data_IF_998825221485
#
_entry.id   IF_998825221485
#
_cell.length_a   1.000
_cell.length_b   1.000
_cell.length_c   1.000
_cell.angle_alpha   90.00
_cell.angle_beta   90.00
_cell.angle_gamma   90.00
#
_symmetry.space_group_name_H-M   'P 1'
#
loop_
_entity.id
_entity.type
_entity.pdbx_description
1 polymer ?
#
# COMPACT_ATOMS: atom_id res chain seq x y z
N UNK A 1 11.58 77.18 13.04
CA UNK A 1 11.67 77.24 14.42
C UNK A 1 10.53 75.70 14.33
N UNK A 2 10.76 74.34 15.02
CA UNK A 2 11.55 74.23 16.00
C UNK A 2 10.90 73.64 17.10
N UNK A 3 10.89 72.74 17.82
CA UNK A 3 12.17 71.53 18.22
C UNK A 3 12.33 69.94 17.55
N UNK A 4 13.00 69.16 17.35
CA UNK A 4 12.98 67.74 18.32
C UNK A 4 13.40 67.63 19.49
N UNK A 5 13.20 66.19 19.70
CA UNK A 5 13.26 65.91 21.46
C UNK A 5 13.83 64.47 20.82
N UNK A 6 14.81 64.01 21.56
CA UNK A 6 15.20 62.61 21.69
C UNK A 6 15.52 61.77 22.85
N UNK A 7 14.79 61.08 22.79
CA UNK A 7 15.02 59.67 24.03
C UNK A 7 14.89 58.42 24.00
N UNK A 8 15.14 57.15 24.67
CA UNK A 8 16.31 56.56 24.65
C UNK A 8 16.51 55.31 24.74
N UNK A 9 17.72 54.85 24.63
CA UNK A 9 18.46 53.65 24.88
C UNK A 9 17.67 52.55 25.88
N UNK A 10 17.66 51.46 26.01
CA UNK A 10 18.44 50.05 27.04
C UNK A 10 17.81 48.99 26.90
N UNK A 11 18.71 47.88 26.84
CA UNK A 11 19.39 47.07 26.24
C UNK A 11 19.50 45.37 25.79
N UNK A 12 20.40 44.53 25.38
CA UNK A 12 20.78 43.20 25.86
C UNK A 12 19.81 42.59 25.72
N UNK A 13 20.06 41.01 24.90
CA UNK A 13 21.24 40.53 24.85
C UNK A 13 21.71 38.86 24.07
N UNK A 14 22.91 38.23 24.28
CA UNK A 14 23.51 37.68 23.42
C UNK A 14 24.02 36.09 23.32
N UNK A 15 23.41 35.29 22.47
CA UNK A 15 23.97 34.01 22.83
C UNK A 15 24.10 33.42 21.24
N UNK A 16 25.42 32.77 21.06
CA UNK A 16 26.51 32.00 21.16
C UNK A 16 27.61 32.16 20.44
N UNK A 17 28.62 31.44 20.66
CA UNK A 17 30.03 31.26 20.09
C UNK A 17 30.61 29.69 19.47
N UNK A 18 31.82 29.76 19.17
CA UNK A 18 31.76 29.19 17.86
C UNK A 18 32.93 27.27 18.75
N UNK A 19 32.98 26.78 17.87
CA UNK A 19 33.73 25.31 17.63
C UNK A 19 35.23 25.22 18.70
N UNK A 20 35.63 24.00 19.32
CA UNK A 20 37.20 23.47 19.18
C UNK A 20 36.97 22.27 18.81
N UNK A 21 38.71 21.50 18.81
CA UNK A 21 38.35 20.07 18.59
C UNK A 21 39.29 19.02 19.76
N UNK A 22 38.79 17.69 20.28
CA UNK A 22 39.61 17.64 20.70
C UNK A 22 39.88 16.10 19.82
N UNK A 23 41.06 15.27 20.48
CA UNK A 23 41.60 14.15 19.71
C UNK A 23 41.88 13.15 20.87
N UNK A 24 41.05 11.95 21.14
CA UNK A 24 41.48 10.74 21.98
C UNK A 24 42.44 9.51 21.20
N UNK A 25 42.45 8.42 22.02
CA UNK A 25 42.89 7.63 21.03
C UNK A 25 42.29 5.88 21.25
N UNK A 26 42.69 5.08 20.51
CA UNK A 26 42.51 3.75 20.69
C UNK A 26 43.09 2.98 22.07
N UNK A 27 42.15 1.50 22.13
CA UNK A 27 42.73 0.48 22.76
C UNK A 27 41.52 -0.46 22.84
N UNK A 28 42.13 -1.67 22.39
CA UNK A 28 41.19 -2.79 21.71
C UNK A 28 40.89 -3.91 22.86
N UNK A 29 39.82 -4.15 23.19
CA UNK A 29 38.95 -5.49 23.67
C UNK A 29 37.74 -6.21 22.72
N UNK A 30 37.95 -7.39 22.86
CA UNK A 30 36.87 -8.44 22.10
C UNK A 30 35.94 -8.28 23.42
N UNK A 31 34.46 -8.53 22.79
CA UNK A 31 33.43 -9.31 23.04
C UNK A 31 32.35 -8.51 22.83
N UNK A 32 31.31 -8.54 21.43
CA UNK A 32 29.98 -9.06 21.02
C UNK A 32 29.64 -9.45 19.71
N UNK A 33 29.92 -10.56 19.55
CA UNK A 33 30.47 -11.34 18.24
C UNK A 33 28.76 -11.78 18.44
N UNK A 34 27.75 -11.41 18.89
CA UNK A 34 26.41 -12.63 19.34
C UNK A 34 25.48 -11.73 19.69
N UNK A 35 25.25 -10.89 19.25
CA UNK A 35 24.30 -9.49 19.71
C UNK A 35 22.84 -9.38 18.25
N UNK A 36 23.63 -9.92 16.96
CA UNK A 36 23.02 -8.94 15.89
C UNK A 36 21.98 -9.86 15.05
N UNK A 37 21.26 -11.00 15.83
CA UNK A 37 19.85 -11.57 14.82
C UNK A 37 18.46 -11.65 15.46
N UNK A 38 18.66 -10.71 16.69
CA UNK A 38 17.05 -10.63 17.34
C UNK A 38 16.98 -9.10 16.48
N UNK A 39 16.71 -9.78 15.43
CA UNK A 39 16.05 -8.11 14.32
C UNK A 39 15.35 -9.00 12.73
N UNK A 40 14.91 -9.90 12.60
CA UNK A 40 14.16 -10.91 11.51
C UNK A 40 12.80 -10.61 11.68
N UNK A 41 11.91 -9.85 10.62
CA UNK A 41 10.39 -10.13 10.42
C UNK A 41 9.54 -9.89 10.90
N UNK A 42 9.21 -8.83 11.67
CA UNK A 42 7.72 -8.08 11.33
C UNK A 42 7.69 -7.75 10.00
N UNK A 43 7.29 -8.37 8.75
CA UNK A 43 7.23 -8.48 7.22
C UNK A 43 6.32 -7.22 7.61
N UNK A 44 6.05 -6.57 6.14
CA UNK A 44 5.30 -5.32 6.15
C UNK A 44 3.56 -5.85 5.44
N UNK A 45 3.02 -6.07 6.50
CA UNK A 45 1.72 -6.20 6.34
C UNK A 45 1.28 -4.92 6.22
N UNK A 46 0.14 -4.22 5.10
CA UNK A 46 -0.28 -3.16 4.69
C UNK A 46 -1.42 -3.13 5.16
N UNK A 47 -0.81 -2.47 6.92
CA UNK A 47 -2.45 -2.63 7.51
C UNK A 47 -2.60 -0.89 8.19
N UNK A 48 -3.96 0.06 7.86
CA UNK A 48 -3.90 1.12 8.60
C UNK A 48 -4.51 0.78 9.61
N UNK A 49 -4.12 0.96 10.83
CA UNK A 49 -4.70 0.81 12.79
C UNK A 49 -5.82 1.01 12.75
N UNK A 50 -6.56 2.31 12.10
CA UNK A 50 -7.46 2.58 12.48
C UNK A 50 -8.86 2.26 11.71
N UNK A 51 -8.52 1.03 10.53
CA UNK A 51 -9.10 -0.12 10.25
C UNK A 51 -9.07 -1.65 11.21
N UNK A 52 -8.38 -1.11 11.73
CA UNK A 52 -8.47 -2.38 12.52
C UNK A 52 -9.79 -2.55 13.64
N UNK A 53 -10.10 -3.86 13.87
CA UNK A 53 -11.43 -4.07 14.49
C UNK A 53 -10.79 -4.24 16.11
N UNK A 54 -11.12 -3.28 17.03
CA UNK A 54 -10.49 -2.83 18.47
C UNK A 54 -10.90 -4.08 19.33
N UNK A 55 -11.65 -5.02 18.92
CA UNK A 55 -12.21 -6.19 19.96
C UNK A 55 -11.51 -7.30 19.40
N UNK A 56 -10.56 -7.66 17.94
CA UNK A 56 -10.07 -9.04 17.59
C UNK A 56 -9.31 -8.54 17.54
N UNK A 57 -7.94 -7.16 16.82
CA UNK A 57 -7.26 -7.01 16.73
C UNK A 57 -7.06 -7.27 14.83
N UNK A 58 -8.17 -7.77 14.34
CA UNK A 58 -8.08 -7.96 12.94
C UNK A 58 -8.34 -7.09 11.87
N UNK A 59 -7.86 -6.93 10.75
CA UNK A 59 -8.38 -5.84 9.75
C UNK A 59 -9.76 -5.90 9.29
N UNK A 60 -10.21 -4.80 9.30
CA UNK A 60 -12.02 -4.76 9.31
C UNK A 60 -11.43 -4.80 7.36
N UNK A 61 -12.61 -5.90 6.43
CA UNK A 61 -12.52 -6.74 5.21
C UNK A 61 -13.76 -6.63 5.09
N UNK A 62 -14.93 -6.04 5.98
CA UNK A 62 -16.40 -6.44 5.89
C UNK A 62 -17.02 -5.35 6.08
N UNK A 63 -18.23 -5.13 5.69
CA UNK A 63 -18.85 -3.67 5.84
C UNK A 63 -20.60 -4.40 6.76
N UNK A 64 -20.74 -3.73 7.61
CA UNK A 64 -22.15 -3.87 8.22
C UNK A 64 -23.18 -2.78 7.75
N UNK A 65 -24.47 -2.94 7.48
CA UNK A 65 -25.08 -1.98 6.78
C UNK A 65 -26.01 -1.58 7.90
N UNK A 66 -26.39 -2.61 8.88
CA UNK A 66 -27.19 -1.79 9.57
C UNK A 66 -26.57 -0.84 10.90
N UNK A 67 -25.20 -1.40 11.04
CA UNK A 67 -24.18 -0.52 11.88
C UNK A 67 -23.54 0.81 11.03
N UNK A 68 -23.75 1.03 9.73
CA UNK A 68 -23.20 1.49 8.86
C UNK A 68 -21.90 1.60 9.08
N UNK A 69 -20.63 0.74 9.49
CA UNK A 69 -19.38 0.63 9.92
C UNK A 69 -18.62 -0.56 9.25
N UNK A 70 -17.18 -0.30 9.24
CA UNK A 70 -16.34 -1.56 8.62
C UNK A 70 -16.36 -2.40 10.01
N UNK A 71 -16.09 -3.75 9.69
CA UNK A 71 -15.91 -4.99 10.64
C UNK A 71 -14.73 -5.91 10.48
N UNK A 72 -14.51 -6.61 10.98
CA UNK A 72 -13.43 -7.70 10.47
C UNK A 72 -14.14 -8.93 10.35
N UNK A 73 -13.41 -10.17 9.99
CA UNK A 73 -14.39 -11.68 9.95
C UNK A 73 -15.31 -11.83 11.52
N UNK A 74 -14.63 -11.84 12.44
CA UNK A 74 -14.72 -12.69 13.08
C UNK A 74 -16.20 -11.67 14.16
N UNK A 75 -16.12 -10.26 13.59
CA UNK A 75 -17.24 -9.58 14.34
C UNK A 75 -18.68 -10.25 13.68
N UNK A 76 -18.71 -10.34 11.94
CA UNK A 76 -19.78 -10.94 11.06
C UNK A 76 -19.80 -12.34 11.87
N UNK A 77 -18.85 -13.10 11.70
CA UNK A 77 -19.13 -15.02 11.89
C UNK A 77 -20.01 -15.13 13.86
N UNK A 78 -19.12 -14.35 14.47
CA UNK A 78 -19.55 -14.28 16.13
C UNK A 78 -19.35 -13.59 17.31
N UNK A 79 -19.37 -12.06 16.30
CA UNK A 79 -19.75 -10.98 17.20
C UNK A 79 -21.36 -10.70 17.38
N UNK A 80 -21.16 -8.87 17.74
CA UNK A 80 -21.94 -8.28 17.21
C UNK A 80 -22.79 -8.42 16.20
N UNK A 81 -22.28 -8.67 15.03
CA UNK A 81 -22.97 -8.31 13.44
C UNK A 81 -23.38 -9.41 12.77
N UNK A 82 -23.84 -10.52 13.62
CA UNK A 82 -24.08 -12.46 13.47
C UNK A 82 -25.54 -12.18 12.86
N UNK A 83 -26.02 -11.18 13.05
CA UNK A 83 -27.91 -11.03 12.46
C UNK A 83 -28.25 -10.12 11.67
N UNK A 84 -26.70 -8.90 11.36
CA UNK A 84 -27.18 -8.05 10.73
C UNK A 84 -26.45 -8.27 8.92
N UNK A 85 -27.38 -7.49 8.29
CA UNK A 85 -26.92 -7.67 6.35
C UNK A 85 -25.32 -7.40 6.65
N UNK A 86 -24.44 -8.00 5.89
CA UNK A 86 -23.28 -8.03 5.57
C UNK A 86 -22.81 -8.38 4.28
N UNK A 87 -22.22 -7.26 3.73
CA UNK A 87 -21.51 -7.47 2.68
C UNK A 87 -20.12 -6.61 2.29
N UNK A 88 -19.57 -6.87 0.94
CA UNK A 88 -18.15 -6.29 0.98
C UNK A 88 -18.02 -5.00 0.77
N UNK A 89 -16.80 -4.46 1.58
CA UNK A 89 -16.35 -3.48 1.39
C UNK A 89 -16.61 -2.67 -0.39
N UNK A 90 -17.03 -3.58 -1.00
CA UNK A 90 -16.16 -2.80 -2.54
C UNK A 90 -18.16 -2.40 -3.34
N UNK A 91 -18.68 -3.50 -2.27
CA UNK A 91 -20.44 -3.32 -2.66
C UNK A 91 -20.60 -2.17 -1.53
N UNK A 92 -20.67 -1.94 -0.83
CA UNK A 92 -20.47 -0.67 0.54
C UNK A 92 -20.08 0.60 -0.51
N UNK A 93 -19.02 0.68 -0.72
CA UNK A 93 -18.21 1.66 -1.29
C UNK A 93 -19.08 2.61 -2.77
N UNK A 94 -19.92 1.17 -3.09
CA UNK A 94 -20.84 1.80 -4.76
C UNK A 94 -21.62 1.91 -4.17
N UNK A 95 -22.60 1.33 -3.10
CA UNK A 95 -23.83 2.14 -2.87
C UNK A 95 -24.03 3.42 -1.86
N UNK A 96 -22.65 3.70 -1.32
CA UNK A 96 -22.88 4.84 -0.41
C UNK A 96 -22.54 5.81 -2.14
N UNK A 97 -21.38 5.34 -2.51
CA UNK A 97 -21.37 6.46 -4.07
C UNK A 97 -22.45 6.87 -4.99
N UNK A 98 -23.38 5.60 -4.73
CA UNK A 98 -24.75 5.41 -5.32
C UNK A 98 -26.03 6.70 -4.73
N UNK A 99 -26.19 6.78 -3.63
CA UNK A 99 -26.86 7.63 -2.53
C UNK A 99 -26.63 8.55 -3.15
N UNK A 100 -28.01 9.67 -3.56
CA UNK A 100 -28.01 10.78 -3.09
C UNK A 100 -27.73 11.92 -1.82
N UNK A 101 -26.68 12.84 -2.57
CA UNK A 101 -26.69 13.84 -1.46
C UNK A 101 -27.45 14.96 -0.88
N UNK A 102 -27.07 15.86 0.18
CA UNK A 102 -27.99 16.30 0.78
C UNK A 102 -28.02 18.18 -0.15
N UNK A 103 -29.56 18.11 -0.56
CA UNK A 103 -29.39 19.48 -1.26
C UNK A 103 -29.49 20.47 -0.33
N UNK A 104 -28.10 21.55 -0.68
CA UNK A 104 -27.83 22.68 0.61
C UNK A 104 -28.30 23.88 0.28
N UNK A 105 -29.28 23.91 -1.20
CA UNK A 105 -29.35 24.94 -1.78
C UNK A 105 -31.26 25.24 -1.80
N UNK A 106 -31.80 24.00 -1.98
CA UNK A 106 -32.93 23.77 -1.95
C UNK A 106 -34.03 24.50 -0.09
N UNK A 107 -33.33 24.87 0.42
CA UNK A 107 -33.78 25.34 1.91
C UNK A 107 -34.83 26.38 1.62
N UNK A 108 -34.11 27.53 0.73
CA UNK A 108 -34.60 28.99 0.66
C UNK A 108 -35.88 29.28 -0.07
N UNK A 109 -36.91 28.83 0.75
CA UNK A 109 -38.58 29.63 0.19
C UNK A 109 -38.51 30.86 0.36
N UNK A 110 -39.07 31.56 -0.72
CA UNK A 110 -39.37 32.67 -0.31
C UNK A 110 -41.23 32.78 0.48
N UNK A 111 -41.28 33.41 1.49
CA UNK A 111 -42.49 33.84 1.96
C UNK A 111 -42.61 35.05 2.90
N UNK A 112 -44.02 35.83 2.69
CA UNK A 112 -44.43 37.10 2.79
C UNK A 112 -44.43 36.74 4.59
N UNK A 113 -43.56 37.69 5.51
CA UNK A 113 -43.49 37.51 6.67
C UNK A 113 -43.06 39.20 7.39
N UNK A 114 -43.64 38.77 8.37
CA UNK A 114 -43.18 40.26 9.58
C UNK A 114 -41.40 40.17 9.74
N UNK A 115 -40.59 41.08 9.99
CA UNK A 115 -39.71 41.16 10.07
C UNK A 115 -39.13 40.70 11.35
N UNK A 116 -40.00 40.28 12.55
CA UNK A 116 -39.86 39.42 13.55
C UNK A 116 -39.97 38.03 13.35
N UNK A 117 -41.01 37.62 12.69
CA UNK A 117 -41.21 36.56 11.87
C UNK A 117 -39.41 36.01 11.00
N UNK A 118 -39.49 36.76 10.21
CA UNK A 118 -38.01 36.81 8.80
C UNK A 118 -37.14 36.09 9.99
N UNK A 119 -36.17 37.19 11.00
CA UNK A 119 -35.46 36.80 11.84
C UNK A 119 -35.48 35.31 12.67
N UNK A 120 -36.74 34.82 12.96
CA UNK A 120 -36.30 32.91 13.84
C UNK A 120 -36.54 32.33 12.42
N UNK A 121 -37.22 32.80 10.69
CA UNK A 121 -37.02 31.66 9.73
C UNK A 121 -35.65 31.57 9.53
N UNK A 122 -35.26 33.08 9.66
CA UNK A 122 -33.91 33.28 8.72
C UNK A 122 -32.71 32.04 9.73
N UNK A 123 -32.89 32.28 11.04
CA UNK A 123 -31.85 31.85 12.11
C UNK A 123 -32.26 29.90 11.89
N UNK A 124 -33.64 29.76 11.61
CA UNK A 124 -34.34 27.93 11.32
C UNK A 124 -33.54 27.77 10.25
N UNK A 125 -33.46 28.64 9.27
CA UNK A 125 -32.48 28.30 7.67
C UNK A 125 -31.14 28.09 7.95
N UNK A 126 -30.73 28.75 8.84
CA UNK A 126 -29.16 28.33 9.05
C UNK A 126 -29.06 27.24 10.17
N UNK A 127 -29.81 26.77 10.91
CA UNK A 127 -29.55 25.32 11.91
C UNK A 127 -30.13 24.29 10.62
N UNK A 128 -31.36 24.60 10.13
CA UNK A 128 -31.54 23.21 9.08
C UNK A 128 -30.36 23.28 7.93
N UNK A 129 -29.51 24.58 7.51
CA UNK A 129 -28.15 24.10 6.71
C UNK A 129 -26.98 23.73 7.00
N UNK A 130 -26.73 24.25 8.34
CA UNK A 130 -25.62 23.25 9.62
C UNK A 130 -26.22 21.67 9.86
N UNK A 131 -27.51 21.77 9.74
CA UNK A 131 -27.65 19.94 10.04
C UNK A 131 -26.99 19.29 8.53
N UNK A 132 -27.75 19.71 7.38
CA UNK A 132 -27.49 19.30 6.07
C UNK A 132 -25.65 19.01 5.69
N UNK A 133 -25.19 20.05 6.29
CA UNK A 133 -23.35 20.29 5.92
C UNK A 133 -22.57 19.37 7.08
N UNK A 134 -23.44 19.00 7.96
CA UNK A 134 -22.82 17.58 9.34
C UNK A 134 -23.33 16.57 8.48
N UNK A 135 -24.41 16.24 8.28
CA UNK A 135 -24.64 15.05 7.34
C UNK A 135 -23.59 14.76 5.93
N UNK A 136 -23.42 15.55 5.05
CA UNK A 136 -23.39 15.76 3.73
C UNK A 136 -21.46 15.90 4.20
N UNK A 137 -20.76 16.27 5.48
CA UNK A 137 -19.21 15.61 6.14
C UNK A 137 -19.33 14.16 6.33
N UNK A 138 -20.51 13.26 7.11
CA UNK A 138 -20.21 12.68 7.48
C UNK A 138 -20.21 11.40 6.33
N UNK A 139 -21.34 11.72 5.48
CA UNK A 139 -21.50 10.92 4.07
C UNK A 139 -19.97 10.30 3.22
N UNK A 140 -18.88 11.97 2.94
CA UNK A 140 -18.06 11.87 2.44
C UNK A 140 -17.54 11.31 3.73
N UNK A 141 -16.87 11.24 4.53
CA UNK A 141 -16.25 10.93 5.16
C UNK A 141 -15.93 9.23 4.95
N UNK A 142 -17.53 8.78 5.51
CA UNK A 142 -17.85 7.51 5.12
C UNK A 142 -17.31 7.11 3.60
N UNK A 143 -17.30 7.65 2.70
CA UNK A 143 -17.29 7.44 1.29
C UNK A 143 -15.81 7.30 1.57
N UNK A 144 -14.78 8.22 1.82
CA UNK A 144 -13.44 8.20 1.92
C UNK A 144 -12.84 6.94 2.80
N UNK A 145 -13.43 6.69 3.76
CA UNK A 145 -13.44 5.55 4.85
C UNK A 145 -13.46 3.93 4.22
N UNK A 146 -14.80 3.75 3.12
CA UNK A 146 -14.84 3.19 2.37
C UNK A 146 -13.98 2.81 1.44
N UNK A 147 -13.45 3.57 0.58
CA UNK A 147 -12.61 3.60 0.20
C UNK A 147 -11.17 3.12 0.16
N UNK A 148 -10.89 3.54 1.19
CA UNK A 148 -9.29 3.39 1.92
C UNK A 148 -9.41 2.22 2.32
N UNK A 149 -10.04 1.24 2.96
CA UNK A 149 -11.00 0.18 3.67
C UNK A 149 -10.50 -0.68 2.27
N UNK A 150 -11.39 -0.39 1.18
CA UNK A 150 -11.09 -1.63 -0.33
C UNK A 150 -10.25 -1.64 -0.50
N UNK A 151 -8.90 -0.83 -0.98
CA UNK A 151 -7.55 -0.15 -1.48
C UNK A 151 -6.85 -0.62 -0.78
N UNK A 152 -6.86 -0.40 1.03
CA UNK A 152 -5.64 -1.51 1.97
C UNK A 152 -5.96 -2.96 1.86
N UNK A 153 -7.05 -3.51 2.39
CA UNK A 153 -7.56 -5.13 2.14
C UNK A 153 -6.92 -5.77 1.00
N UNK A 154 -7.29 -4.47 -0.49
CA UNK A 154 -6.81 -5.62 -1.59
C UNK A 154 -5.14 -5.72 -1.47
N UNK A 155 -4.86 -4.22 -0.86
CA UNK A 155 -3.53 -4.46 -1.12
C UNK A 155 -2.47 -5.30 -0.10
N UNK A 156 -3.22 -5.72 1.16
CA UNK A 156 -2.75 -6.68 1.97
C UNK A 156 -2.83 -7.99 1.03
N UNK A 157 -3.86 -8.15 0.05
CA UNK A 157 -4.04 -9.48 -0.26
C UNK A 157 -2.87 -9.89 -1.64
N UNK A 158 -2.78 -8.41 -2.29
CA UNK A 158 -1.75 -8.80 -3.28
C UNK A 158 -0.33 -8.99 -2.28
N UNK A 159 -0.32 -8.56 -1.61
CA UNK A 159 1.27 -8.36 -0.51
C UNK A 159 1.66 -10.02 0.16
N UNK A 160 0.14 -10.55 0.09
CA UNK A 160 0.27 -11.90 0.40
C UNK A 160 0.57 -13.24 -0.31
N UNK A 161 -0.42 -12.52 -1.77
CA UNK A 161 -0.01 -13.25 -2.90
C UNK A 161 1.62 -13.51 -3.27
N UNK A 162 2.16 -11.95 -3.07
CA UNK A 162 3.78 -12.20 -3.60
C UNK A 162 4.40 -12.43 -2.39
N UNK A 163 4.27 -12.45 -1.20
CA UNK A 163 4.89 -13.41 -0.08
C UNK A 163 4.91 -14.23 -0.78
N UNK A 164 3.89 -15.27 -0.85
CA UNK A 164 3.81 -17.11 -1.54
C UNK A 164 4.43 -17.30 -2.21
N UNK A 165 4.62 -16.46 -3.39
CA UNK A 165 5.40 -16.75 -4.71
C UNK A 165 6.76 -16.21 -4.47
N UNK A 166 7.08 -15.74 -3.57
CA UNK A 166 8.48 -15.41 -3.17
C UNK A 166 9.18 -16.15 -2.31
N UNK A 167 8.41 -17.03 -1.27
CA UNK A 167 8.76 -18.26 -0.65
C UNK A 167 9.23 -19.32 -1.31
N UNK A 168 7.87 -19.54 -3.12
CA UNK A 168 7.77 -21.03 -3.72
C UNK A 168 9.24 -20.63 -4.71
N UNK A 169 9.74 -19.64 -4.89
CA UNK A 169 11.14 -19.24 -5.78
C UNK A 169 12.59 -19.47 -4.67
N UNK A 170 12.42 -19.14 -3.80
CA UNK A 170 13.31 -19.02 -2.63
C UNK A 170 13.47 -20.75 -2.41
N UNK A 171 12.37 -21.28 -2.20
CA UNK A 171 12.20 -22.98 -2.05
C UNK A 171 12.98 -23.74 -3.27
N UNK A 172 12.41 -23.31 -4.44
CA UNK A 172 12.98 -23.48 -6.10
C UNK A 172 14.63 -23.29 -5.57
N UNK A 173 14.70 -22.14 -5.40
CA UNK A 173 15.96 -21.97 -5.70
C UNK A 173 17.33 -22.47 -4.65
N UNK A 174 16.94 -22.98 -3.55
CA UNK A 174 17.44 -23.45 -2.40
C UNK A 174 17.38 -25.37 -3.13
N UNK A 175 16.57 -25.77 -3.83
CA UNK A 175 16.86 -27.29 -4.27
C UNK A 175 17.54 -27.27 -5.29
N UNK A 176 17.67 -26.21 -6.05
CA UNK A 176 18.29 -26.46 -7.43
C UNK A 176 19.62 -25.98 -6.76
N UNK A 177 19.90 -25.45 -5.96
CA UNK A 177 21.55 -25.03 -5.48
C UNK A 177 21.85 -26.20 -4.48
N UNK A 178 21.14 -27.12 -4.43
CA UNK A 178 21.62 -27.98 -3.31
C UNK A 178 21.57 -29.57 -4.09
N UNK A 179 20.44 -29.37 -5.64
CA UNK A 179 21.05 -30.66 -6.51
C UNK A 179 22.49 -30.25 -7.61
N UNK A 180 22.97 -28.71 -7.92
CA UNK A 180 24.26 -28.84 -8.28
C UNK A 180 25.11 -29.00 -7.23
N UNK A 181 25.04 -29.10 -5.56
CA UNK A 181 25.85 -29.32 -4.86
C UNK A 181 26.21 -30.45 -4.83
N UNK A 182 25.36 -31.47 -5.11
CA UNK A 182 25.46 -33.07 -5.14
C UNK A 182 25.86 -33.53 -6.23
N UNK A 183 25.99 -32.91 -7.64
CA UNK A 183 26.76 -33.05 -9.09
C UNK A 183 27.77 -32.89 -8.73
N UNK A 184 28.55 -31.47 -8.07
CA UNK A 184 29.80 -30.84 -8.12
C UNK A 184 30.61 -32.56 -7.41
N UNK A 185 29.46 -32.91 -6.29
CA UNK A 185 30.45 -34.15 -5.05
C UNK A 185 30.61 -35.24 -5.95
N UNK A 186 29.46 -35.78 -6.88
CA UNK A 186 29.96 -36.68 -7.65
C UNK A 186 30.72 -36.48 -8.70
N UNK A 187 31.31 -35.90 -9.30
CA UNK A 187 31.77 -35.28 -10.24
C UNK A 187 33.66 -35.36 -9.63
N UNK A 188 33.37 -34.96 -8.46
CA UNK A 188 34.68 -34.97 -7.64
C UNK A 188 35.18 -35.93 -7.45
N UNK A 189 34.83 -37.34 -7.61
CA UNK A 189 35.17 -38.29 -7.05
C UNK A 189 36.59 -39.14 -7.97
N UNK A 190 37.34 -39.02 -7.68
CA UNK A 190 38.91 -39.06 -8.43
C UNK A 190 38.65 -41.18 -9.08
N UNK A 191 39.02 -41.64 -9.74
CA UNK A 191 39.75 -42.89 -10.22
C UNK A 191 38.50 -43.71 -10.40
N UNK A 192 37.87 -44.19 -10.14
CA UNK A 192 37.07 -45.17 -10.29
C UNK A 192 36.43 -45.39 -11.57
N UNK A 193 36.49 -44.83 -12.91
CA UNK A 193 36.03 -45.08 -14.09
C UNK A 193 37.07 -45.23 -14.84
N UNK A 194 38.39 -45.43 -14.49
CA UNK A 194 39.54 -45.78 -15.71
C UNK A 194 40.29 -47.01 -15.71
N UNK A 195 39.45 -47.70 -14.33
CA UNK A 195 40.17 -49.48 -14.36
C UNK A 195 39.46 -50.28 -15.59
N UNK A 196 38.14 -50.23 -16.05
CA UNK A 196 37.67 -51.12 -16.86
C UNK A 196 37.90 -51.20 -18.25
N UNK A 197 38.55 -50.46 -19.04
CA UNK A 197 38.49 -50.41 -19.87
C UNK A 197 40.36 -50.77 -20.48
N UNK A 198 40.96 -51.55 -19.96
CA UNK A 198 42.24 -51.77 -20.35
C UNK A 198 42.67 -53.43 -20.49
N UNK A 199 41.57 -53.85 -21.10
CA UNK A 199 40.88 -54.92 -21.91
C UNK A 199 40.50 -55.16 -22.79
N UNK A 200 40.46 -54.90 -24.01
CA UNK A 200 39.45 -55.23 -25.20
C UNK A 200 40.09 -54.06 -26.68
N UNK A 201 40.24 -55.04 -27.53
CA UNK A 201 40.99 -54.65 -28.93
C UNK A 201 40.75 -53.39 -29.57
N UNK A 202 41.54 -52.93 -30.60
CA UNK A 202 41.17 -52.14 -31.36
C UNK A 202 40.39 -51.22 -32.02
N UNK A 203 40.38 -49.75 -32.43
CA UNK A 203 39.79 -48.26 -32.93
C UNK A 203 39.14 -48.88 -33.72
N UNK A 204 37.72 -48.81 -33.56
CA UNK A 204 36.45 -48.68 -35.17
C UNK A 204 36.53 -47.42 -34.99
N UNK A 205 35.94 -46.76 -36.29
CA UNK A 205 36.24 -45.38 -36.70
C UNK A 205 34.49 -44.81 -35.93
N UNK A 206 34.75 -43.42 -35.01
CA UNK A 206 33.83 -43.10 -34.51
C UNK A 206 32.61 -41.90 -35.53
N UNK A 207 31.16 -42.45 -34.96
CA UNK A 207 30.14 -41.44 -35.38
C UNK A 207 30.41 -40.33 -35.44
N UNK A 208 30.38 -39.65 -36.18
CA UNK A 208 30.46 -37.81 -35.97
C UNK A 208 29.16 -37.86 -35.12
N UNK A 209 29.10 -36.89 -33.51
CA UNK A 209 27.72 -36.20 -33.30
C UNK A 209 26.94 -35.20 -34.58
N UNK A 210 25.99 -35.55 -34.68
CA UNK A 210 25.23 -34.31 -35.46
C UNK A 210 24.82 -33.34 -34.50
N UNK A 211 25.38 -32.46 -35.03
CA UNK A 211 24.85 -31.02 -34.83
C UNK A 211 23.38 -30.40 -34.77
N UNK A 212 22.87 -30.84 -33.16
CA UNK A 212 21.29 -30.41 -33.37
C UNK A 212 21.27 -29.12 -32.59
N UNK A 213 20.93 -28.37 -34.31
CA UNK A 213 20.38 -27.11 -34.77
C UNK A 213 19.45 -26.37 -33.34
N UNK A 214 20.40 -25.42 -32.29
CA UNK A 214 20.00 -24.72 -31.45
C UNK A 214 19.07 -23.75 -31.67
N UNK A 215 17.44 -24.08 -32.41
CA UNK A 215 16.77 -23.20 -32.75
C UNK A 215 14.95 -23.78 -32.31
N UNK A 216 15.05 -23.60 -31.52
CA UNK A 216 13.55 -24.15 -31.10
C UNK A 216 13.17 -23.89 -29.24
N UNK A 217 13.44 -22.96 -28.94
CA UNK A 217 12.80 -22.35 -27.65
C UNK A 217 11.52 -21.45 -28.25
N UNK A 218 10.43 -22.43 -27.59
CA UNK A 218 8.68 -22.05 -27.87
C UNK A 218 8.86 -20.76 -27.40
N UNK A 219 8.21 -19.30 -28.12
CA UNK A 219 8.14 -18.53 -27.23
C UNK A 219 6.88 -18.68 -26.31
N UNK A 220 6.27 -18.04 -25.13
CA UNK A 220 5.70 -18.15 -25.10
C UNK A 220 4.64 -17.48 -25.49
N UNK A 221 3.10 -17.33 -25.70
CA UNK A 221 2.18 -16.63 -25.69
C UNK A 221 2.48 -15.13 -25.52
N UNK A 222 2.29 -13.92 -26.13
CA UNK A 222 2.44 -12.63 -25.06
C UNK A 222 1.11 -12.77 -24.59
N UNK A 223 0.89 -11.95 -23.58
CA UNK A 223 -0.64 -11.73 -22.82
C UNK A 223 -1.55 -10.48 -23.71
N UNK A 224 -2.36 -11.14 -24.07
CA UNK A 224 -3.84 -10.66 -24.65
C UNK A 224 -3.62 -9.33 -24.21
N UNK A 225 -3.27 -7.86 -25.08
CA UNK A 225 -4.42 -6.49 -24.44
C UNK A 225 -5.64 -6.70 -24.39
N UNK A 226 -6.14 -6.42 -22.96
CA UNK A 226 -7.97 -6.48 -23.72
C UNK A 226 -7.98 -5.23 -24.46
N UNK A 227 -8.56 -5.03 -25.59
CA UNK A 227 -9.32 -4.30 -26.58
C UNK A 227 -10.17 -2.89 -25.65
N UNK A 228 -9.95 -3.24 -24.35
CA UNK A 228 -10.77 -2.24 -24.06
C UNK A 228 -10.43 -1.00 -23.00
N UNK A 229 -9.34 -0.41 -23.27
CA UNK A 229 -8.96 0.83 -23.09
C UNK A 229 -8.32 1.79 -23.98
N UNK A 230 -9.50 2.29 -24.43
CA UNK A 230 -9.68 3.25 -25.44
C UNK A 230 -11.04 4.31 -25.28
N UNK A 231 -10.62 5.39 -24.08
CA UNK A 231 -11.59 6.34 -23.47
C UNK A 231 -11.26 7.69 -22.83
N UNK A 232 -10.38 8.06 -22.38
CA UNK A 232 -10.03 9.25 -22.02
C UNK A 232 -9.08 10.02 -22.98
N UNK A 233 -9.72 10.96 -24.25
CA UNK A 233 -8.90 11.50 -25.30
C UNK A 233 -8.60 12.72 -24.21
N UNK A 234 -7.45 13.45 -23.98
CA UNK A 234 -6.68 14.48 -23.90
C UNK A 234 -7.29 15.69 -25.00
N UNK A 235 -8.62 16.48 -24.17
CA UNK A 235 -9.30 17.59 -24.18
C UNK A 235 -7.92 18.58 -24.77
N UNK A 236 -6.60 18.60 -25.20
CA UNK A 236 -6.32 20.03 -25.58
C UNK A 236 -6.99 21.06 -25.82
N UNK A 237 -6.96 22.22 -25.08
CA UNK A 237 -8.09 23.26 -25.56
C UNK A 237 -7.20 24.59 -26.77
N UNK A 238 -7.21 23.96 -27.82
CA UNK A 238 -6.21 24.96 -28.55
C UNK A 238 -7.46 26.11 -28.97
N UNK A 239 -6.74 27.17 -28.23
CA UNK A 239 -7.08 28.66 -28.79
C UNK A 239 -5.61 29.55 -28.61
N UNK A 240 -4.83 29.97 -29.08
CA UNK A 240 -5.37 31.05 -30.25
C UNK A 240 -5.12 32.15 -30.56
N UNK A 241 -3.42 32.27 -30.93
CA UNK A 241 -3.32 33.69 -30.88
C UNK A 241 -3.65 34.40 -32.36
N UNK A 242 -4.31 35.62 -32.35
CA UNK A 242 -3.71 36.29 -33.47
C UNK A 242 -4.56 37.42 -33.26
N UNK A 243 -4.01 39.08 -33.64
CA UNK A 243 -3.26 39.28 -33.83
C UNK A 243 -1.81 40.58 -32.82
#
# INVERSE_FOLDING_TARGET
MGHAVQAGIQENGVCGGERDQGKGKVDDEDKEAVAALEGVSKRDTVTVERLCCKEHGQEGTLYCKADEKVICGVCAVQGEHREHEIITLREAYVLQKSREGYDLLGCTQNTEMSTEQLESYVNSQFDDLYRLVRLEEKRTIHLVDLKEAFLTAAAAENIAEITVHTKQLQEEIACITQQLGQLDKAGAQPGAAIAALVQGGAPGPSPRPAQRRIEARPRLPEPRRDPRDYGEGRSGSSMGHAP
#
